data_IF_119081764294
#
_entry.id   IF_119081764294
#
_cell.length_a   1.000
_cell.length_b   1.000
_cell.length_c   1.000
_cell.angle_alpha   90.00
_cell.angle_beta   90.00
_cell.angle_gamma   90.00
#
_symmetry.space_group_name_H-M   'P 1'
#
loop_
_entity.id
_entity.type
_entity.pdbx_description
1 polymer ?
#
# COMPACT_ATOMS: atom_id res chain seq x y z
N UNK A 1 2.87 21.63 -16.58
CA UNK A 1 3.21 20.39 -16.52
C UNK A 1 3.58 19.71 -17.42
N UNK A 2 4.25 18.96 -18.10
CA UNK A 2 4.42 17.95 -19.75
C UNK A 2 3.30 16.89 -18.88
N UNK A 3 2.53 16.29 -19.99
CA UNK A 3 2.13 14.33 -19.99
C UNK A 3 2.64 13.71 -19.53
N UNK A 4 4.35 13.99 -19.88
CA UNK A 4 5.26 13.06 -19.23
C UNK A 4 5.49 12.82 -17.66
N UNK A 5 5.80 14.81 -17.15
CA UNK A 5 5.91 14.94 -16.10
C UNK A 5 4.77 14.34 -15.23
N UNK A 6 3.52 14.42 -15.78
CA UNK A 6 1.95 13.99 -15.17
C UNK A 6 2.59 12.58 -14.93
N UNK A 7 2.55 11.68 -15.77
CA UNK A 7 2.84 10.34 -15.83
C UNK A 7 3.52 9.70 -14.90
N UNK A 8 4.73 10.71 -14.44
CA UNK A 8 5.58 10.51 -13.51
C UNK A 8 5.57 10.51 -12.44
N UNK A 9 4.80 11.64 -12.29
CA UNK A 9 4.15 12.12 -10.85
C UNK A 9 2.94 11.71 -10.37
N UNK A 10 1.92 10.45 -11.17
CA UNK A 10 0.86 9.87 -10.82
C UNK A 10 1.19 8.39 -11.52
N UNK A 11 2.37 7.54 -11.51
CA UNK A 11 2.41 6.14 -11.69
C UNK A 11 1.04 5.20 -12.13
N UNK A 12 0.15 5.09 -10.98
CA UNK A 12 -0.89 4.44 -11.36
C UNK A 12 -1.95 4.99 -11.90
N UNK A 13 -1.64 5.69 -12.48
CA UNK A 13 -3.15 6.48 -12.93
C UNK A 13 -3.56 6.19 -14.24
N UNK A 14 -4.96 6.25 -14.51
CA UNK A 14 -5.62 5.79 -15.89
C UNK A 14 -6.23 6.98 -16.27
N UNK A 15 -6.60 7.44 -17.57
CA UNK A 15 -7.41 8.21 -18.21
C UNK A 15 -8.12 7.26 -18.88
N UNK A 16 -9.15 7.22 -19.40
CA UNK A 16 -10.40 6.52 -20.35
C UNK A 16 -11.86 7.43 -20.57
N UNK A 17 -12.11 6.74 -21.56
CA UNK A 17 -13.01 7.87 -22.61
C UNK A 17 -14.46 6.96 -21.55
N UNK A 18 -15.62 7.41 -22.01
CA UNK A 18 -17.21 6.62 -21.87
C UNK A 18 -17.11 5.20 -22.32
N UNK A 19 -16.34 5.23 -23.24
CA UNK A 19 -16.44 3.65 -23.84
C UNK A 19 -15.59 2.93 -23.43
N UNK A 20 -15.07 2.85 -22.13
CA UNK A 20 -13.51 2.67 -21.56
C UNK A 20 -12.42 2.46 -22.60
N UNK A 21 -12.42 2.98 -23.41
CA UNK A 21 -10.38 3.15 -24.05
C UNK A 21 -9.98 3.44 -22.96
N UNK A 22 -8.67 3.51 -22.69
CA UNK A 22 -7.77 3.72 -22.37
C UNK A 22 -7.17 5.26 -23.05
N UNK A 23 -7.09 6.45 -22.87
CA UNK A 23 -6.56 7.47 -23.41
C UNK A 23 -5.00 7.54 -23.22
N UNK A 24 -4.86 7.50 -21.49
CA UNK A 24 -3.78 8.21 -21.21
C UNK A 24 -3.26 7.15 -20.19
N UNK A 25 -2.24 7.14 -19.44
CA UNK A 25 -1.87 6.06 -18.52
C UNK A 25 -0.64 6.86 -17.66
N UNK A 26 -0.38 6.55 -16.22
CA UNK A 26 0.87 6.73 -15.88
C UNK A 26 2.50 5.55 -16.21
N UNK A 27 3.53 5.84 -15.49
CA UNK A 27 4.28 4.96 -16.53
C UNK A 27 4.41 4.33 -15.54
N UNK A 28 3.83 3.72 -14.44
CA UNK A 28 4.09 2.50 -13.48
C UNK A 28 3.25 1.28 -14.68
N UNK A 29 1.77 1.67 -15.09
CA UNK A 29 0.86 1.23 -16.08
C UNK A 29 1.68 0.50 -17.18
N UNK A 30 2.29 1.77 -17.71
CA UNK A 30 3.23 2.01 -19.34
C UNK A 30 3.88 0.77 -19.32
N UNK A 31 4.79 0.66 -18.66
CA UNK A 31 5.47 -0.21 -18.14
C UNK A 31 5.44 -1.39 -17.66
N UNK A 32 4.24 -2.24 -17.44
CA UNK A 32 3.60 -3.19 -16.88
C UNK A 32 2.97 -3.71 -17.90
N UNK A 33 2.15 -2.80 -19.24
CA UNK A 33 1.36 -3.18 -20.22
C UNK A 33 1.80 -2.21 -21.42
N UNK A 34 2.91 -2.94 -21.75
CA UNK A 34 3.58 -2.43 -23.22
C UNK A 34 2.64 -2.31 -24.81
N UNK A 35 1.75 -3.55 -24.63
CA UNK A 35 0.84 -3.77 -25.69
C UNK A 35 -0.35 -2.20 -25.58
N UNK A 36 -0.44 -2.04 -24.27
CA UNK A 36 -1.56 -0.65 -24.53
C UNK A 36 -0.86 0.61 -25.08
N UNK A 37 0.33 0.11 -25.63
CA UNK A 37 0.89 1.76 -26.45
C UNK A 37 0.41 1.40 -27.57
N UNK A 38 0.99 0.04 -28.03
CA UNK A 38 0.47 -0.18 -29.44
C UNK A 38 -0.96 -0.18 -30.29
N UNK A 39 -2.06 -0.52 -29.28
CA UNK A 39 -3.69 -0.44 -30.12
C UNK A 39 -4.36 -0.12 -28.56
N UNK A 40 -5.40 -0.17 -29.55
CA UNK A 40 -6.98 0.41 -28.34
C UNK A 40 -6.80 -0.77 -27.54
N UNK A 41 -6.97 -0.14 -26.33
CA UNK A 41 -6.24 -1.21 -25.09
C UNK A 41 -8.12 -0.52 -23.79
N UNK A 42 -8.81 -1.53 -23.84
CA UNK A 42 -10.06 -1.23 -22.71
C UNK A 42 -9.34 -1.09 -21.34
N UNK A 43 -10.00 -0.15 -20.20
CA UNK A 43 -9.48 -0.51 -18.58
C UNK A 43 -9.42 -1.80 -18.44
N UNK A 44 -10.63 -2.50 -18.64
CA UNK A 44 -11.21 -4.01 -18.45
C UNK A 44 -10.22 -5.09 -18.74
N UNK A 45 -9.21 -4.54 -20.12
CA UNK A 45 -7.71 -5.73 -20.33
C UNK A 45 -6.81 -5.63 -19.34
N UNK A 46 -6.50 -4.58 -18.52
CA UNK A 46 -5.67 -4.57 -17.83
C UNK A 46 -5.87 -4.42 -16.43
N UNK A 47 -7.43 -4.33 -15.73
CA UNK A 47 -7.99 -4.00 -15.04
C UNK A 47 -9.20 -5.01 -14.52
N UNK A 48 -9.14 -5.53 -13.41
CA UNK A 48 -10.37 -6.51 -12.93
C UNK A 48 -11.19 -5.57 -11.81
N UNK A 49 -12.77 -5.76 -12.50
CA UNK A 49 -13.60 -5.51 -11.59
C UNK A 49 -14.87 -5.75 -12.08
N UNK A 50 -16.05 -6.35 -11.11
CA UNK A 50 -17.23 -6.72 -11.43
C UNK A 50 -18.34 -5.58 -10.95
N UNK A 51 -19.50 -4.93 -11.23
CA UNK A 51 -19.12 -4.96 -13.01
C UNK A 51 -18.86 -3.65 -13.03
N UNK A 52 -18.49 -3.18 -14.39
CA UNK A 52 -17.50 -1.72 -14.42
C UNK A 52 -18.28 -1.21 -15.72
N UNK A 53 -18.82 -0.55 -15.09
CA UNK A 53 -19.42 0.60 -16.80
C UNK A 53 -19.29 1.75 -16.37
N UNK A 54 -19.37 3.06 -17.21
CA UNK A 54 -19.51 4.43 -16.91
C UNK A 54 -20.49 5.04 -16.07
N UNK A 55 -21.54 4.29 -16.62
CA UNK A 55 -22.76 4.37 -15.41
C UNK A 55 -22.51 4.21 -14.35
N UNK A 56 -21.99 2.84 -14.00
CA UNK A 56 -21.51 2.30 -12.52
C UNK A 56 -20.73 3.37 -11.88
N UNK A 57 -19.69 3.96 -12.79
CA UNK A 57 -18.94 4.74 -11.86
C UNK A 57 -19.10 6.18 -11.73
N UNK A 58 -20.70 6.77 -12.62
CA UNK A 58 -21.02 7.57 -12.27
C UNK A 58 -21.83 7.55 -11.15
N UNK A 59 -22.70 6.80 -10.69
CA UNK A 59 -23.21 6.33 -9.85
C UNK A 59 -22.47 6.15 -8.07
N UNK A 60 -21.00 6.04 -8.29
CA UNK A 60 -20.42 5.76 -7.48
C UNK A 60 -19.15 6.55 -7.41
N UNK A 61 -19.16 8.20 -8.05
CA UNK A 61 -18.40 8.77 -8.35
C UNK A 61 -17.61 9.42 -6.93
N UNK A 62 -18.31 9.05 -6.13
CA UNK A 62 -17.59 9.65 -4.30
C UNK A 62 -17.10 8.79 -3.80
N UNK A 63 -17.25 7.25 -4.16
CA UNK A 63 -16.23 6.02 -3.91
C UNK A 63 -15.28 5.92 -4.50
N UNK A 64 -14.11 5.09 -2.85
CA UNK A 64 -12.91 4.97 -3.41
C UNK A 64 -13.48 3.28 -4.30
N UNK A 65 -12.46 3.37 -5.57
CA UNK A 65 -12.62 2.00 -5.87
C UNK A 65 -11.26 1.14 -5.75
N UNK A 66 -11.36 0.34 -6.28
CA UNK A 66 -10.06 -0.96 -5.51
C UNK A 66 -10.28 -2.01 -7.37
N UNK A 67 -9.15 -1.89 -7.76
CA UNK A 67 -9.03 -2.33 -9.09
C UNK A 67 -8.03 -3.75 -8.67
N UNK A 68 -7.80 -4.89 -9.56
CA UNK A 68 -6.80 -5.48 -9.38
C UNK A 68 -6.13 -6.03 -10.69
N UNK A 69 -4.88 -5.57 -10.91
CA UNK A 69 -4.32 -5.26 -12.39
C UNK A 69 -3.79 -6.81 -12.58
N UNK A 70 -4.31 -7.28 -13.83
CA UNK A 70 -4.54 -8.33 -14.43
C UNK A 70 -2.81 -8.68 -15.34
N UNK A 71 -2.60 -9.63 -14.91
CA UNK A 71 -1.37 -10.25 -15.54
C UNK A 71 -0.32 -9.37 -15.32
N UNK A 72 0.13 -9.21 -14.29
CA UNK A 72 1.25 -8.67 -13.75
C UNK A 72 1.78 -9.33 -12.56
N UNK A 73 0.99 -10.05 -12.29
CA UNK A 73 1.55 -11.55 -11.42
C UNK A 73 1.99 -12.65 -12.27
N UNK A 74 2.00 -12.23 -13.44
CA UNK A 74 2.42 -13.43 -14.80
C UNK A 74 3.80 -12.51 -15.48
N UNK A 75 4.32 -12.07 -14.79
CA UNK A 75 6.02 -11.30 -15.12
C UNK A 75 6.73 -12.76 -15.43
N UNK A 76 6.29 -13.11 -16.66
CA UNK A 76 7.48 -13.94 -17.37
C UNK A 76 8.75 -15.12 -16.99
N UNK A 77 9.60 -14.56 -15.38
CA UNK A 77 10.18 -15.94 -15.01
C UNK A 77 10.05 -15.90 -13.45
N UNK A 78 9.02 -15.75 -13.09
CA UNK A 78 8.44 -16.11 -11.75
C UNK A 78 7.55 -17.12 -11.69
N UNK A 79 7.41 -18.44 -11.14
CA UNK A 79 6.85 -19.23 -10.93
C UNK A 79 5.49 -18.88 -10.65
N UNK A 80 4.46 -19.11 -11.07
CA UNK A 80 2.77 -19.04 -11.20
C UNK A 80 2.46 -19.21 -9.72
N UNK A 81 2.78 -19.61 -8.88
CA UNK A 81 2.22 -20.03 -7.48
C UNK A 81 2.07 -19.30 -6.47
N UNK A 82 3.36 -18.37 -6.63
CA UNK A 82 3.39 -17.41 -5.16
C UNK A 82 2.83 -15.80 -4.97
N UNK A 83 2.61 -15.23 -6.19
CA UNK A 83 2.48 -13.97 -6.38
C UNK A 83 1.36 -13.11 -6.01
N UNK A 84 0.71 -12.62 -4.85
CA UNK A 84 -0.73 -12.46 -4.60
C UNK A 84 -0.68 -10.77 -5.89
N UNK A 85 -1.80 -10.61 -6.14
CA UNK A 85 -1.87 -9.57 -7.12
C UNK A 85 -1.71 -8.20 -6.71
N UNK A 86 -1.78 -7.52 -7.48
CA UNK A 86 -1.45 -6.10 -7.26
C UNK A 86 -2.95 -5.58 -7.23
N UNK A 87 -3.11 -4.84 -6.32
CA UNK A 87 -4.88 -4.17 -5.88
C UNK A 87 -4.37 -2.27 -6.19
N UNK A 88 -5.07 -1.82 -6.94
CA UNK A 88 -5.01 -0.42 -6.62
C UNK A 88 -6.07 0.08 -6.40
N UNK A 89 -6.00 1.06 -4.90
CA UNK A 89 -7.30 2.08 -5.17
C UNK A 89 -7.04 3.09 -4.88
N UNK A 90 -8.42 3.84 -5.75
CA UNK A 90 -8.38 5.09 -6.17
C UNK A 90 -9.63 6.12 -6.28
N UNK A 91 -9.47 7.32 -6.32
CA UNK A 91 -10.66 7.78 -6.90
C UNK A 91 -11.00 8.33 -7.92
N UNK A 92 -12.36 8.21 -8.58
CA UNK A 92 -12.76 8.36 -10.10
C UNK A 92 -13.01 10.26 -9.83
N UNK A 93 -12.20 10.63 -11.05
CA UNK A 93 -12.24 12.31 -11.35
C UNK A 93 -12.96 12.39 -12.93
N UNK A 94 -14.01 13.39 -12.52
CA UNK A 94 -14.38 13.25 -14.16
C UNK A 94 -14.21 14.87 -15.15
N UNK A 95 -13.11 14.42 -16.10
CA UNK A 95 -12.44 15.49 -16.83
C UNK A 95 -13.54 16.39 -17.71
N UNK A 96 -13.27 17.17 -18.60
CA UNK A 96 -13.60 17.87 -19.99
C UNK A 96 -15.57 17.41 -20.09
N UNK A 97 -15.67 17.94 -19.02
CA UNK A 97 -17.32 18.15 -18.87
C UNK A 97 -17.86 16.40 -18.98
N UNK A 98 -16.95 15.45 -18.50
CA UNK A 98 -17.44 13.99 -18.35
C UNK A 98 -17.55 13.37 -19.85
N UNK A 99 -16.41 13.91 -20.63
CA UNK A 99 -15.64 13.18 -21.64
C UNK A 99 -14.89 11.73 -21.01
N UNK A 100 -14.42 12.32 -20.38
CA UNK A 100 -13.14 11.34 -19.58
C UNK A 100 -13.16 10.56 -18.21
N UNK A 101 -13.00 9.82 -17.77
CA UNK A 101 -12.59 9.61 -16.79
C UNK A 101 -11.05 9.26 -16.33
N UNK A 102 -10.29 10.20 -15.30
CA UNK A 102 -9.26 9.58 -14.16
C UNK A 102 -9.18 9.06 -13.43
N UNK A 103 -8.84 8.00 -13.26
CA UNK A 103 -8.61 6.83 -12.30
C UNK A 103 -7.00 7.50 -11.77
N UNK A 104 -7.39 8.17 -10.55
CA UNK A 104 -6.29 8.45 -9.70
C UNK A 104 -5.86 7.54 -8.61
N UNK A 105 -4.65 6.69 -8.72
CA UNK A 105 -4.43 5.48 -7.97
C UNK A 105 -3.14 5.31 -6.99
N UNK A 106 -3.28 4.45 -5.73
CA UNK A 106 -2.06 4.46 -5.44
C UNK A 106 -2.37 2.43 -5.24
N UNK A 107 -1.32 2.08 -5.00
CA UNK A 107 -1.27 0.39 -4.63
C UNK A 107 -1.89 0.44 -3.43
N UNK A 108 -2.74 -0.83 -2.76
CA UNK A 108 -3.68 -0.73 -2.16
C UNK A 108 -2.49 -1.69 -0.92
N UNK A 109 -1.46 -1.49 -0.30
CA UNK A 109 -0.90 -1.68 0.64
C UNK A 109 -0.63 -0.91 1.86
N UNK A 110 -0.42 -1.96 2.91
CA UNK A 110 -0.23 -1.35 4.56
C UNK A 110 1.01 -1.40 4.67
N UNK A 111 2.00 -2.70 5.01
CA UNK A 111 3.06 -3.25 5.27
C UNK A 111 4.25 -3.48 3.94
N UNK A 112 5.51 -3.40 4.51
CA UNK A 112 6.66 -3.96 3.72
C UNK A 112 6.62 -4.95 3.05
N UNK A 113 6.01 -6.14 3.88
CA UNK A 113 5.64 -7.44 4.07
C UNK A 113 4.48 -7.73 2.49
N UNK A 114 3.61 -7.05 2.61
CA UNK A 114 2.59 -6.54 1.17
C UNK A 114 3.27 -6.29 0.22
N UNK A 115 4.35 -5.42 0.34
CA UNK A 115 5.00 -5.32 -0.98
C UNK A 115 5.73 -5.85 -1.71
N UNK A 116 6.38 -6.86 -0.90
CA UNK A 116 7.63 -7.72 -1.12
C UNK A 116 6.38 -9.27 -1.72
N UNK A 117 5.19 -9.49 -0.82
CA UNK A 117 4.78 -10.26 -1.85
C UNK A 117 3.74 -10.39 -2.53
N UNK A 118 3.86 -8.66 -3.53
CA UNK A 118 4.08 -8.50 -4.44
C UNK A 118 4.58 -8.34 -5.34
N UNK A 119 5.72 -8.53 -5.19
CA UNK A 119 6.98 -8.13 -6.04
C UNK A 119 7.01 -6.62 -6.17
N UNK A 120 6.82 -5.82 -5.37
CA UNK A 120 6.55 -4.22 -5.56
C UNK A 120 7.56 -3.52 -4.30
N UNK A 121 8.18 -2.62 -5.02
CA UNK A 121 9.36 -1.86 -4.56
C UNK A 121 8.56 -0.43 -3.75
N UNK A 122 9.35 0.18 -2.78
CA UNK A 122 9.10 1.36 -2.00
C UNK A 122 9.47 2.68 -3.10
N UNK A 123 10.66 2.27 -3.63
CA UNK A 123 11.31 3.36 -4.95
C UNK A 123 10.49 3.60 -6.13
N UNK A 124 9.95 2.55 -6.42
CA UNK A 124 8.20 2.65 -7.53
C UNK A 124 7.43 3.52 -6.94
N UNK A 125 7.06 3.61 -5.46
CA UNK A 125 5.78 5.01 -5.46
C UNK A 125 6.54 6.43 -5.38
N UNK A 126 5.56 7.15 -5.27
CA UNK A 126 5.83 8.61 -5.29
C UNK A 126 6.30 9.18 -3.83
N UNK A 127 7.55 10.18 -3.97
CA UNK A 127 7.29 10.73 -2.59
C UNK A 127 6.43 10.93 -1.46
N UNK A 128 4.95 11.84 -2.31
CA UNK A 128 4.31 12.20 -2.05
C UNK A 128 2.75 11.25 -2.00
N UNK A 129 2.96 9.88 -2.13
CA UNK A 129 2.44 9.26 -2.09
C UNK A 129 2.03 9.10 -0.48
N UNK A 130 0.27 9.13 -0.14
CA UNK A 130 0.21 9.01 1.47
C UNK A 130 0.32 7.31 2.08
N UNK A 131 0.10 6.60 0.97
CA UNK A 131 0.17 5.02 1.37
C UNK A 131 1.55 4.52 1.58
N UNK A 132 3.04 5.50 0.86
CA UNK A 132 4.43 5.40 1.46
C UNK A 132 4.50 5.40 2.55
N UNK A 133 4.43 6.84 3.12
CA UNK A 133 3.75 7.22 4.40
C UNK A 133 3.21 6.32 5.46
N UNK A 134 2.23 5.92 4.91
CA UNK A 134 1.31 4.67 6.11
C UNK A 134 2.80 3.28 6.20
N UNK A 135 2.99 2.78 5.14
CA UNK A 135 4.09 1.87 5.05
C UNK A 135 5.06 2.46 6.33
N UNK A 136 5.58 3.07 5.74
CA UNK A 136 6.85 3.39 6.85
C UNK A 136 6.45 3.72 8.25
N UNK A 137 5.13 4.32 8.60
CA UNK A 137 4.67 4.20 9.91
C UNK A 137 4.45 3.11 10.67
N UNK A 138 3.88 2.18 9.81
CA UNK A 138 3.30 1.24 10.15
C UNK A 138 4.88 0.32 10.55
N UNK A 139 5.92 -0.07 9.32
CA UNK A 139 7.09 -0.40 9.52
C UNK A 139 8.04 -0.45 10.94
N UNK A 140 7.87 1.22 11.41
CA UNK A 140 8.31 2.28 12.91
C UNK A 140 7.72 1.66 13.57
N UNK A 141 6.27 1.34 13.82
CA UNK A 141 5.27 0.99 14.75
C UNK A 141 5.51 -0.28 15.24
N UNK A 142 5.80 -1.26 14.24
CA UNK A 142 6.32 -2.81 14.44
C UNK A 142 7.32 -3.25 15.44
N UNK A 143 8.59 -2.18 15.07
CA UNK A 143 10.10 -2.30 15.95
C UNK A 143 9.79 -1.65 16.72
N UNK A 144 8.82 -0.60 16.83
CA UNK A 144 8.91 -0.37 18.50
C UNK A 144 8.29 -1.38 19.19
N UNK A 145 7.37 -2.16 18.67
CA UNK A 145 6.29 -2.70 19.47
C UNK A 145 7.21 -4.58 19.66
N UNK A 146 7.88 -4.80 19.11
CA UNK A 146 9.34 -5.76 18.82
C UNK A 146 10.33 -5.56 20.15
N UNK A 147 11.02 -4.06 20.17
CA UNK A 147 11.59 -3.69 21.17
C UNK A 147 10.96 -3.31 22.55
N UNK A 148 9.64 -3.12 22.60
CA UNK A 148 8.88 -3.46 23.93
C UNK A 148 9.23 -4.74 24.67
N UNK A 149 8.22 -5.80 23.64
CA UNK A 149 8.42 -7.16 23.85
C UNK A 149 9.80 -7.58 24.16
N UNK A 150 10.31 -7.53 23.92
CA UNK A 150 11.84 -8.06 23.93
C UNK A 150 12.45 -7.22 25.75
N UNK A 151 11.93 -5.99 25.81
CA UNK A 151 12.57 -5.34 26.96
C UNK A 151 11.21 -5.80 27.81
N UNK A 152 10.30 -6.18 27.90
CA UNK A 152 9.46 -6.74 29.06
C UNK A 152 10.14 -8.22 29.17
N UNK A 153 10.62 -9.27 28.14
CA UNK A 153 11.03 -10.21 28.03
C UNK A 153 11.94 -10.25 29.05
N UNK A 154 13.04 -9.49 29.26
CA UNK A 154 14.30 -9.24 29.43
C UNK A 154 13.95 -8.95 31.47
N UNK A 155 12.95 -7.77 31.45
CA UNK A 155 12.48 -7.60 32.61
C UNK A 155 12.15 -8.95 33.32
N UNK A 156 11.53 -9.70 32.72
CA UNK A 156 11.03 -11.01 33.34
C UNK A 156 11.62 -11.72 33.97
N UNK A 157 13.45 -11.98 32.78
CA UNK A 157 14.31 -12.92 33.46
C UNK A 157 15.43 -12.38 34.39
N UNK A 158 15.24 -10.89 34.69
CA UNK A 158 16.01 -10.41 35.08
C UNK A 158 15.35 -10.10 36.66
N UNK A 159 14.59 -10.31 36.75
CA UNK A 159 13.59 -10.60 38.37
C UNK A 159 13.62 -11.52 39.15
N UNK A 160 15.28 -11.16 40.03
CA UNK A 160 16.04 -12.08 40.79
C UNK A 160 14.66 -11.20 42.10
N UNK A 161 14.82 -11.74 42.52
CA UNK A 161 13.73 -11.73 44.22
C UNK A 161 14.54 -10.48 44.98
N UNK A 162 13.98 -9.36 45.21
CA UNK A 162 14.51 -8.75 45.88
C UNK A 162 14.81 -8.94 46.86
N UNK A 163 15.38 -9.80 47.53
CA UNK A 163 15.87 -9.82 48.93
C UNK A 163 15.62 -8.65 50.32
N UNK A 164 14.77 -8.80 50.61
CA UNK A 164 13.85 -7.89 51.68
C UNK A 164 15.10 -7.90 52.50
N UNK A 165 16.08 -6.82 52.78
CA UNK A 165 17.18 -6.25 53.68
C UNK A 165 16.52 -6.67 54.89
N UNK A 166 16.77 -7.08 55.76
CA UNK A 166 16.53 -7.82 56.81
C UNK A 166 16.83 -6.30 58.19
N UNK A 167 15.71 -5.24 58.70
CA UNK A 167 16.02 -4.19 59.51
C UNK A 167 16.54 -5.22 61.06
N UNK A 168 17.52 -5.02 61.30
CA UNK A 168 18.18 -5.26 62.25
C UNK A 168 17.71 -4.40 63.13
N UNK A 169 16.85 -4.74 64.18
CA UNK A 169 16.27 -4.04 65.34
C UNK A 169 17.26 -4.54 66.26
N UNK A 170 18.13 -3.19 66.95
CA UNK A 170 18.81 -3.13 68.00
C UNK A 170 17.56 -2.50 68.54
N UNK A 171 17.15 -3.11 69.84
CA UNK A 171 16.66 -2.79 71.12
C UNK A 171 17.56 -2.85 72.15
N UNK A 172 18.45 -1.93 72.56
CA UNK A 172 18.98 -1.39 72.89
C UNK A 172 18.37 -1.05 74.75
N UNK A 173 18.05 -1.64 75.71
CA UNK A 173 18.57 -1.39 77.01
C UNK A 173 17.19 -0.72 77.58
N UNK A 174 16.41 -1.93 78.37
CA UNK A 174 16.44 -1.69 79.81
C UNK A 174 16.57 -2.38 80.79
N UNK A 175 17.61 -2.26 81.36
CA UNK A 175 17.77 -3.08 82.97
C UNK A 175 17.17 -2.45 83.94
N UNK A 176 16.66 -3.02 85.01
CA UNK A 176 15.62 -2.84 86.19
C UNK A 176 17.20 -2.50 87.28
#
# INVERSE_FOLDING_TARGET
MSSDDFSIAFPYHICFNKNLFIEHFGHYIRNAYPFAIRQETRVTDILELVPFSYESILAFKNSLFVFKMRGIGDLVHCKKDEIEPILLKGSMVLIDEGSYILYISSVNVTTVRELIERNLHISDMQRHDGTRDLIMLNQSRMSQVELKCDAANVCSSINVPKRSVPILKSDNGRER
#
